data_IF_468349717743
#
_entry.id   IF_468349717743
#
_cell.length_a   1.000
_cell.length_b   1.000
_cell.length_c   1.000
_cell.angle_alpha   90.00
_cell.angle_beta   90.00
_cell.angle_gamma   90.00
#
_symmetry.space_group_name_H-M   'P 1'
#
loop_
_entity.id
_entity.type
_entity.pdbx_description
1 polymer ?
#
# COMPACT_ATOMS: atom_id res chain seq x y z
N UNK A 1 -2.68 -12.46 6.90
CA UNK A 1 -1.93 -12.89 5.56
C UNK A 1 -1.66 -11.67 4.52
N UNK A 2 -0.55 -11.54 4.15
CA UNK A 2 0.04 -10.59 2.86
C UNK A 2 1.02 -11.20 2.11
N UNK A 3 1.14 -10.90 0.97
CA UNK A 3 1.97 -11.16 -0.03
C UNK A 3 2.71 -10.08 -0.75
N UNK A 4 3.45 -9.89 -1.34
CA UNK A 4 4.44 -8.65 -1.95
C UNK A 4 5.23 -8.81 -3.20
N UNK A 5 4.92 -8.79 -4.25
CA UNK A 5 5.91 -9.02 -5.13
C UNK A 5 7.17 -8.06 -5.18
N UNK A 6 8.68 -9.56 -5.58
CA UNK A 6 9.67 -9.47 -5.27
C UNK A 6 10.43 -8.49 -6.38
N UNK A 7 9.75 -8.32 -7.61
CA UNK A 7 10.41 -7.15 -8.38
C UNK A 7 9.80 -5.84 -8.68
N UNK A 8 8.21 -6.14 -8.39
CA UNK A 8 7.31 -4.94 -8.62
C UNK A 8 6.89 -4.59 -6.99
N UNK A 9 7.44 -3.33 -6.69
CA UNK A 9 7.26 -2.98 -4.99
C UNK A 9 6.20 -2.58 -4.64
N UNK A 10 5.45 -1.77 -5.54
CA UNK A 10 3.80 -1.29 -5.58
C UNK A 10 2.74 -3.05 -5.68
N UNK A 11 2.92 -4.12 -6.28
CA UNK A 11 2.03 -4.76 -5.97
C UNK A 11 2.07 -5.88 -4.79
N UNK A 12 1.19 -5.54 -3.71
CA UNK A 12 1.27 -5.92 -2.94
C UNK A 12 -0.39 -6.56 -3.09
N UNK A 13 -0.82 -7.96 -2.17
CA UNK A 13 -1.68 -8.57 -1.86
C UNK A 13 -2.05 -8.79 -0.82
N UNK A 14 -3.14 -8.78 -0.08
CA UNK A 14 -3.90 -9.00 1.10
C UNK A 14 -5.61 -9.38 1.22
N UNK A 15 -5.57 -10.58 2.09
CA UNK A 15 -6.72 -11.43 2.26
C UNK A 15 -7.52 -10.51 3.20
N UNK A 16 -6.92 -9.64 3.66
CA UNK A 16 -7.85 -8.65 4.60
C UNK A 16 -8.43 -7.89 3.10
N UNK A 17 -10.23 -7.65 3.50
CA UNK A 17 -10.54 -6.93 2.91
C UNK A 17 -10.31 -5.11 3.55
N UNK A 18 -9.09 -4.33 2.55
CA UNK A 18 -8.60 -2.78 3.32
C UNK A 18 -10.04 -1.88 2.88
N UNK A 19 -10.73 -2.14 1.72
CA UNK A 19 -12.15 -1.23 1.69
C UNK A 19 -12.80 -1.34 2.32
N UNK A 20 -12.83 -2.21 3.38
CA UNK A 20 -13.62 -2.11 4.75
C UNK A 20 -13.05 -0.65 4.95
N UNK A 21 -12.98 0.77 5.12
CA UNK A 21 -12.28 1.95 5.52
C UNK A 21 -12.76 2.32 6.81
N UNK A 22 -14.25 1.48 7.05
CA UNK A 22 -14.95 1.72 8.36
C UNK A 22 -14.15 1.18 9.70
N UNK A 23 -13.56 0.53 9.20
CA UNK A 23 -12.25 -0.09 10.25
C UNK A 23 -11.12 0.85 10.36
N UNK A 24 -10.14 0.96 11.39
CA UNK A 24 -9.17 1.97 11.32
C UNK A 24 -8.00 0.96 10.48
N UNK A 25 -8.63 -0.49 10.59
CA UNK A 25 -7.38 -0.99 9.91
C UNK A 25 -7.08 -0.86 8.41
N UNK A 26 -8.52 -1.29 7.91
CA UNK A 26 -8.44 -0.73 6.08
C UNK A 26 -8.05 0.68 5.91
N UNK A 27 -8.54 1.76 6.82
CA UNK A 27 -7.53 3.31 6.50
C UNK A 27 -6.34 3.06 6.20
N UNK A 28 -5.66 2.58 7.23
CA UNK A 28 -4.16 2.30 7.56
C UNK A 28 -3.76 1.27 6.56
N UNK A 29 -4.44 0.52 5.66
CA UNK A 29 -3.60 -0.24 4.85
C UNK A 29 -3.85 0.95 3.71
N UNK A 30 -4.81 1.39 3.40
CA UNK A 30 -4.73 2.32 2.46
C UNK A 30 -4.08 3.35 2.14
N UNK A 31 -3.94 4.34 3.20
CA UNK A 31 -3.20 5.27 3.61
C UNK A 31 -1.50 4.60 3.48
N UNK A 32 -0.94 3.61 3.99
CA UNK A 32 0.16 3.16 3.75
C UNK A 32 0.77 2.58 2.64
N UNK A 33 -0.16 2.33 1.82
CA UNK A 33 -0.15 2.12 0.15
C UNK A 33 0.06 3.63 -0.82
N UNK A 34 -0.76 4.48 -0.46
CA UNK A 34 -0.52 5.63 -0.95
C UNK A 34 0.85 6.41 -0.61
N UNK A 35 1.02 6.61 0.49
CA UNK A 35 2.96 6.86 0.93
C UNK A 35 4.02 6.64 0.72
N UNK A 36 3.73 4.97 0.47
CA UNK A 36 4.77 4.49 -0.67
C UNK A 36 5.20 4.66 -1.75
N UNK A 37 3.66 5.16 -2.70
CA UNK A 37 3.70 5.35 -3.98
C UNK A 37 4.38 6.65 -4.04
N UNK A 38 3.89 7.45 -3.27
CA UNK A 38 4.27 9.51 -2.97
C UNK A 38 5.57 9.45 -2.72
N UNK A 39 6.06 8.29 -2.19
CA UNK A 39 7.86 8.30 -1.71
C UNK A 39 8.48 7.63 -3.01
N UNK A 40 7.79 7.35 -3.53
CA UNK A 40 8.86 6.77 -5.07
C UNK A 40 8.35 7.90 -5.97
N UNK A 41 7.69 8.53 -5.80
CA UNK A 41 7.55 9.64 -6.97
C UNK A 41 9.05 10.49 -6.49
N UNK A 42 8.92 11.12 -5.23
CA UNK A 42 9.75 12.09 -4.89
C UNK A 42 11.05 11.72 -4.97
N UNK A 43 11.69 10.35 -4.81
CA UNK A 43 13.02 9.63 -5.30
C UNK A 43 12.77 9.91 -6.88
N UNK A 44 12.65 10.09 -7.61
CA UNK A 44 12.35 10.23 -9.16
C UNK A 44 13.16 11.78 -9.27
N UNK A 45 12.20 12.69 -8.92
CA UNK A 45 11.85 13.70 -9.17
C UNK A 45 13.71 15.05 -8.70
N UNK A 46 14.78 13.48 -8.08
CA UNK A 46 15.60 14.12 -7.49
C UNK A 46 16.67 13.61 -8.17
#
# INVERSE_FOLDING_TARGET
>A
MAARHKKYRYIQGVQFHPESIITSEGRTIVRNFVKLIEKSESESEN
#
